data_IF_382602209347
#
_entry.id   IF_382602209347
#
_cell.length_a   1.000
_cell.length_b   1.000
_cell.length_c   1.000
_cell.angle_alpha   90.00
_cell.angle_beta   90.00
_cell.angle_gamma   90.00
#
_symmetry.space_group_name_H-M   'P 1'
#
loop_
_entity.id
_entity.type
_entity.pdbx_description
1 polymer ?
#
# COMPACT_ATOMS: atom_id res chain seq x y z
N UNK A 1 -13.53 22.23 -7.34
CA UNK A 1 -12.72 21.24 -6.98
C UNK A 1 -12.72 20.59 -6.17
N UNK A 2 -13.22 20.28 -4.78
CA UNK A 2 -12.68 19.13 -4.34
C UNK A 2 -13.88 18.55 -4.44
N UNK A 3 -15.29 19.48 -5.08
CA UNK A 3 -16.24 18.30 -4.87
C UNK A 3 -16.88 17.69 -6.86
N UNK A 4 -15.69 18.25 -7.52
CA UNK A 4 -15.47 17.98 -8.94
C UNK A 4 -15.31 16.94 -9.33
N UNK A 5 -15.40 15.56 -10.18
CA UNK A 5 -15.14 15.01 -10.89
C UNK A 5 -13.87 15.42 -11.65
N UNK A 6 -12.18 15.14 -11.61
CA UNK A 6 -11.61 15.92 -12.92
C UNK A 6 -11.45 15.12 -13.36
N UNK A 7 -12.04 13.41 -13.89
CA UNK A 7 -11.67 12.47 -14.97
C UNK A 7 -12.87 12.83 -15.50
N UNK A 8 -14.16 13.14 -15.25
CA UNK A 8 -15.25 13.85 -16.54
C UNK A 8 -14.91 14.81 -17.22
N UNK A 9 -13.81 15.79 -16.81
CA UNK A 9 -13.84 17.12 -17.16
C UNK A 9 -12.58 16.37 -18.69
N UNK A 10 -11.71 15.15 -18.08
CA UNK A 10 -10.31 15.28 -18.45
C UNK A 10 -11.06 14.39 -19.58
N UNK A 11 -11.92 13.25 -19.75
CA UNK A 11 -12.52 12.96 -21.23
C UNK A 11 -13.63 13.62 -21.92
N UNK A 12 -13.32 15.09 -21.87
CA UNK A 12 -13.44 15.84 -22.84
C UNK A 12 -12.38 15.86 -24.25
N UNK A 13 -11.10 15.64 -23.16
CA UNK A 13 -10.06 15.43 -24.26
C UNK A 13 -9.43 13.95 -24.56
N UNK A 14 -9.47 13.35 -23.73
CA UNK A 14 -8.66 11.86 -23.01
C UNK A 14 -10.29 11.05 -23.83
N UNK A 15 -9.45 9.80 -24.72
CA UNK A 15 -10.99 8.46 -24.55
C UNK A 15 -10.68 8.07 -23.23
N UNK A 16 -12.17 7.97 -22.92
CA UNK A 16 -12.74 6.66 -21.56
C UNK A 16 -11.75 5.62 -21.48
N UNK A 17 -11.72 4.96 -22.88
CA UNK A 17 -11.05 3.83 -23.15
C UNK A 17 -9.54 3.63 -22.96
N UNK A 18 -8.30 5.18 -22.84
CA UNK A 18 -7.39 5.03 -22.41
C UNK A 18 -7.13 5.83 -20.82
N UNK A 19 -7.88 6.24 -20.62
CA UNK A 19 -7.70 6.04 -18.71
C UNK A 19 -8.02 4.56 -18.37
N UNK A 20 -9.08 3.80 -18.74
CA UNK A 20 -9.60 2.21 -17.97
C UNK A 20 -8.53 1.77 -18.68
N UNK A 21 -7.82 1.99 -19.73
CA UNK A 21 -6.40 0.88 -20.40
C UNK A 21 -5.05 1.38 -19.03
N UNK A 22 -5.37 2.89 -18.63
CA UNK A 22 -4.31 3.30 -18.06
C UNK A 22 -3.98 2.40 -16.73
N UNK A 23 -5.57 2.54 -16.09
CA UNK A 23 -5.76 1.83 -14.70
C UNK A 23 -4.96 0.39 -14.65
N UNK A 24 -5.94 -0.14 -15.69
CA UNK A 24 -5.72 -1.90 -15.98
C UNK A 24 -3.58 -2.08 -16.27
N UNK A 25 -3.07 -1.06 -16.88
CA UNK A 25 -1.97 -1.04 -17.26
C UNK A 25 -0.85 -0.99 -15.88
N UNK A 26 -1.23 -0.18 -14.79
CA UNK A 26 -0.74 0.13 -13.30
C UNK A 26 -1.01 -1.32 -12.54
N UNK A 27 -2.45 -1.88 -12.46
CA UNK A 27 -2.28 -2.83 -12.27
C UNK A 27 -1.42 -4.24 -12.69
N UNK A 28 -1.61 -4.32 -13.96
CA UNK A 28 -0.42 -5.30 -14.67
C UNK A 28 0.59 -5.43 -14.26
N UNK A 29 1.45 -3.90 -13.99
CA UNK A 29 2.63 -3.60 -13.71
C UNK A 29 2.68 -3.81 -12.44
N UNK A 30 1.68 -4.05 -11.45
CA UNK A 30 1.82 -4.14 -10.01
C UNK A 30 2.33 -5.82 -10.20
N UNK A 31 1.19 -6.46 -10.96
CA UNK A 31 1.41 -8.29 -10.71
C UNK A 31 2.93 -8.56 -11.16
N UNK A 32 2.94 -7.88 -12.03
CA UNK A 32 4.61 -8.42 -12.98
C UNK A 32 5.74 -7.85 -12.10
N UNK A 33 5.48 -7.12 -11.26
CA UNK A 33 6.57 -6.12 -10.39
C UNK A 33 6.97 -7.43 -9.76
N UNK A 34 5.86 -7.64 -8.91
CA UNK A 34 5.96 -8.69 -7.81
C UNK A 34 5.93 -9.80 -7.85
N UNK A 35 5.67 -10.42 -9.09
CA UNK A 35 6.05 -11.86 -9.30
C UNK A 35 7.26 -11.77 -10.04
N UNK A 36 8.19 -10.85 -10.60
CA UNK A 36 9.90 -10.71 -11.15
C UNK A 36 10.14 -10.48 -9.50
N UNK A 37 9.88 -9.65 -8.73
CA UNK A 37 10.88 -9.48 -7.26
C UNK A 37 10.78 -11.33 -6.58
N UNK A 38 9.35 -11.67 -6.37
CA UNK A 38 9.27 -13.00 -5.92
C UNK A 38 10.06 -14.14 -6.38
N UNK A 39 10.48 -14.26 -7.74
CA UNK A 39 11.31 -15.13 -8.65
C UNK A 39 12.72 -14.54 -8.10
N UNK A 40 13.17 -13.19 -8.91
CA UNK A 40 14.46 -12.47 -8.17
C UNK A 40 15.25 -13.60 -6.86
N UNK A 41 14.19 -13.02 -5.89
CA UNK A 41 14.61 -13.33 -4.67
C UNK A 41 14.32 -15.07 -4.34
N UNK A 42 14.12 -15.94 -5.12
CA UNK A 42 13.68 -16.97 -5.34
C UNK A 42 12.93 -17.36 -4.03
N UNK A 43 11.90 -16.74 -3.43
CA UNK A 43 10.63 -16.68 -1.99
C UNK A 43 9.59 -17.32 -3.11
N UNK A 44 9.48 -17.64 -3.99
CA UNK A 44 7.82 -18.41 -4.68
C UNK A 44 8.46 -19.91 -4.49
N UNK A 45 9.91 -20.44 -4.89
CA UNK A 45 9.95 -21.68 -4.34
C UNK A 45 9.88 -22.57 -2.90
N UNK A 46 10.29 -21.70 -2.19
CA UNK A 46 10.04 -21.61 -0.63
C UNK A 46 8.50 -21.39 -0.01
N UNK A 47 7.43 -20.32 -0.99
CA UNK A 47 6.40 -20.27 -0.33
C UNK A 47 5.68 -21.64 -0.76
N UNK A 48 5.41 -21.90 -2.18
CA UNK A 48 5.35 -23.48 -2.74
C UNK A 48 5.51 -24.53 -1.67
N UNK A 49 6.84 -24.98 -1.48
CA UNK A 49 7.43 -25.89 -0.61
C UNK A 49 6.91 -25.77 0.97
N UNK A 50 6.64 -24.77 1.55
CA UNK A 50 6.09 -24.64 2.31
C UNK A 50 4.72 -24.83 2.89
N UNK A 51 3.73 -24.44 2.12
CA UNK A 51 2.00 -24.41 1.57
C UNK A 51 1.91 -25.89 1.72
N UNK A 52 2.73 -26.90 0.85
CA UNK A 52 2.64 -28.51 0.31
C UNK A 52 3.54 -29.27 1.91
N UNK A 53 4.33 -28.40 2.36
CA UNK A 53 4.71 -29.18 3.50
C UNK A 53 4.02 -28.95 5.00
N UNK A 54 3.23 -27.68 5.26
CA UNK A 54 2.35 -27.53 5.87
C UNK A 54 0.76 -28.49 5.83
N UNK A 55 0.00 -28.66 4.09
CA UNK A 55 -0.62 -29.12 3.87
C UNK A 55 -0.21 -30.93 4.15
N UNK A 56 0.93 -31.41 4.16
CA UNK A 56 1.31 -32.59 4.66
C UNK A 56 1.19 -32.81 6.33
N UNK A 57 1.41 -31.84 6.87
CA UNK A 57 1.74 -31.69 8.37
C UNK A 57 0.31 -31.28 8.98
N UNK A 58 -0.87 -31.34 8.18
CA UNK A 58 -2.09 -30.58 9.21
C UNK A 58 -2.60 -31.53 9.63
N UNK A 59 -3.17 -31.46 10.55
CA UNK A 59 -3.70 -32.58 12.07
C UNK A 59 -5.60 -32.24 11.91
N UNK A 60 -5.33 -30.92 11.24
CA UNK A 60 -6.80 -30.59 11.42
C UNK A 60 -7.35 -30.40 9.85
N UNK A 61 -8.08 -30.55 9.53
CA UNK A 61 -9.07 -30.43 8.24
C UNK A 61 -9.71 -28.91 8.12
N UNK A 62 -9.66 -27.95 7.95
CA UNK A 62 -10.02 -26.42 8.16
C UNK A 62 -11.38 -26.72 6.99
N UNK A 63 -13.00 -26.27 7.91
CA UNK A 63 -13.66 -25.90 7.06
C UNK A 63 -13.27 -24.90 5.93
N UNK A 64 -14.43 -25.09 4.99
CA UNK A 64 -14.30 -23.58 3.76
C UNK A 64 -14.46 -22.13 4.46
N UNK A 65 -15.66 -21.93 5.41
CA UNK A 65 -15.83 -20.93 6.04
C UNK A 65 -14.81 -20.78 7.28
N UNK A 66 -14.14 -21.48 7.86
CA UNK A 66 -13.28 -21.24 8.68
C UNK A 66 -11.71 -20.67 7.91
N UNK A 67 -11.54 -20.93 6.93
CA UNK A 67 -10.30 -20.67 6.11
C UNK A 67 -10.88 -18.76 5.69
N UNK A 68 -11.60 -19.06 5.56
CA UNK A 68 -12.14 -17.68 4.77
C UNK A 68 -12.35 -16.82 6.01
N UNK A 69 -12.58 -17.17 7.52
CA UNK A 69 -12.49 -16.20 8.16
C UNK A 69 -10.99 -15.44 9.00
N UNK A 70 -10.54 -16.76 8.90
CA UNK A 70 -8.89 -16.44 9.17
C UNK A 70 -8.57 -15.90 8.21
N UNK A 71 -8.36 -16.00 6.94
CA UNK A 71 -7.86 -15.16 5.46
C UNK A 71 -8.23 -14.03 6.01
N UNK A 72 -9.61 -13.58 6.32
CA UNK A 72 -10.49 -12.12 6.42
C UNK A 72 -10.02 -11.33 7.25
N UNK A 73 -9.82 -12.17 8.73
CA UNK A 73 -9.23 -12.07 10.12
C UNK A 73 -7.68 -10.94 9.67
N UNK A 74 -6.53 -12.04 9.08
CA UNK A 74 -5.31 -12.06 8.80
C UNK A 74 -5.19 -10.87 7.89
N UNK A 75 -6.13 -10.49 6.82
CA UNK A 75 -5.78 -9.23 6.26
C UNK A 75 -6.36 -7.88 6.84
N UNK A 76 -7.66 -8.40 7.90
CA UNK A 76 -8.41 -6.94 8.79
C UNK A 76 -7.16 -6.46 9.70
N UNK A 77 -6.47 -7.57 10.13
CA UNK A 77 -5.11 -7.13 11.40
C UNK A 77 -4.20 -6.85 10.23
N UNK A 78 -3.52 -7.54 9.57
CA UNK A 78 -2.02 -7.72 9.77
C UNK A 78 -1.82 -6.32 8.19
N UNK A 79 -2.76 -5.82 7.59
CA UNK A 79 -2.69 -4.93 6.74
C UNK A 79 -3.50 -3.40 7.26
N UNK A 80 -4.73 -3.93 7.55
CA UNK A 80 -5.76 -2.53 8.18
C UNK A 80 -5.22 -2.09 9.43
N UNK A 81 -4.65 -2.73 10.30
CA UNK A 81 -4.29 -2.20 11.86
C UNK A 81 -2.99 -1.65 12.08
N UNK A 82 -1.83 -1.78 10.62
CA UNK A 82 -0.81 -1.51 11.17
C UNK A 82 0.16 -1.74 12.60
N UNK A 83 -0.60 -2.91 12.92
CA UNK A 83 -0.08 -3.25 14.64
C UNK A 83 1.27 -3.36 15.09
N UNK A 84 2.17 -4.29 13.75
CA UNK A 84 3.27 -3.85 14.28
C UNK A 84 4.06 -3.00 14.04
N UNK A 85 3.51 -1.52 14.46
CA UNK A 85 3.64 0.15 14.17
C UNK A 85 3.80 0.13 15.70
N UNK A 86 4.75 0.34 16.19
CA UNK A 86 3.47 0.49 17.86
C UNK A 86 3.31 1.86 18.27
N UNK A 87 2.78 2.42 19.13
CA UNK A 87 2.36 3.57 19.30
C UNK A 87 3.01 4.59 19.23
N UNK A 88 3.05 5.83 18.47
CA UNK A 88 4.09 6.45 18.35
C UNK A 88 4.01 7.57 17.39
N UNK A 89 4.12 8.40 16.79
CA UNK A 89 4.30 9.36 15.39
C UNK A 89 3.94 8.94 14.18
N UNK A 90 5.29 7.89 14.08
CA UNK A 90 5.48 7.08 12.77
C UNK A 90 4.39 6.08 12.67
N UNK A 91 3.55 5.46 13.47
CA UNK A 91 1.97 5.16 13.65
C UNK A 91 1.12 6.00 12.52
N UNK A 92 0.78 6.93 12.89
CA UNK A 92 -0.24 8.03 12.55
C UNK A 92 0.30 8.33 11.53
N UNK A 93 1.59 9.06 11.26
CA UNK A 93 1.87 9.48 9.76
C UNK A 93 1.86 8.18 8.98
N UNK A 94 2.13 6.74 8.71
CA UNK A 94 1.67 6.08 8.27
C UNK A 94 0.68 5.32 8.22
N UNK A 95 -0.65 5.00 9.12
CA UNK A 95 -1.75 4.88 8.76
C UNK A 95 -2.64 6.18 7.79
N UNK A 96 -2.47 7.31 8.18
CA UNK A 96 -2.62 8.64 7.50
C UNK A 96 -2.31 8.37 5.48
N UNK A 97 -0.98 8.11 5.29
CA UNK A 97 -0.37 7.78 3.81
C UNK A 97 -1.23 6.76 3.74
N UNK A 98 -1.26 5.14 4.80
CA UNK A 98 -1.97 4.21 3.67
C UNK A 98 -2.84 4.27 3.84
N UNK A 99 -3.93 4.84 4.68
CA UNK A 99 -5.69 4.95 4.18
C UNK A 99 -5.55 6.00 3.62
N UNK A 100 -5.20 7.29 3.29
CA UNK A 100 -4.89 8.45 1.92
C UNK A 100 -4.70 7.62 0.89
N UNK A 101 -3.91 7.06 0.55
CA UNK A 101 -3.82 5.90 -0.41
C UNK A 101 -4.66 4.91 -1.24
N UNK A 102 -5.32 4.64 -0.04
CA UNK A 102 -6.39 3.64 -0.52
C UNK A 102 -7.45 4.30 -1.12
N UNK A 103 -7.95 5.38 -0.55
CA UNK A 103 -8.65 6.40 -0.39
C UNK A 103 -8.76 6.86 -1.96
N UNK A 104 -7.40 7.57 -2.39
CA UNK A 104 -7.08 8.05 -3.34
C UNK A 104 -7.62 7.40 -4.78
N UNK A 105 -6.96 5.77 -4.46
CA UNK A 105 -7.15 4.98 -5.76
C UNK A 105 -8.04 4.55 -5.60
N UNK A 106 -9.35 4.17 -4.34
CA UNK A 106 -10.89 3.54 -4.90
C UNK A 106 -11.46 4.64 -5.66
N UNK A 107 -11.29 6.40 -5.41
CA UNK A 107 -11.65 7.02 -5.47
C UNK A 107 -11.23 7.43 -7.34
N UNK A 108 -10.13 7.06 -7.08
CA UNK A 108 -9.77 7.48 -8.81
C UNK A 108 -10.61 6.27 -9.99
N UNK A 109 -10.30 4.53 -9.29
CA UNK A 109 -11.01 3.80 -9.56
C UNK A 109 -13.05 3.60 -10.09
N UNK A 110 -13.21 4.56 -9.58
CA UNK A 110 -14.87 4.87 -9.07
C UNK A 110 -15.11 5.35 -10.14
N UNK A 111 -14.35 6.90 -9.74
CA UNK A 111 -14.94 8.33 -11.11
C UNK A 111 -14.35 7.67 -13.06
N UNK A 112 -13.29 6.41 -12.63
CA UNK A 112 -12.40 6.42 -14.05
C UNK A 112 -13.42 5.19 -14.58
N UNK A 113 -13.89 4.15 -13.62
CA UNK A 113 -14.61 2.78 -14.49
C UNK A 113 -16.37 3.04 -14.45
N UNK A 114 -16.69 3.76 -13.40
CA UNK A 114 -18.52 3.76 -13.43
C UNK A 114 -18.82 5.28 -13.07
N UNK A 115 -17.95 6.20 -13.39
CA UNK A 115 -18.18 7.48 -14.01
C UNK A 115 -17.63 9.06 -14.73
N UNK A 116 -16.85 8.05 -15.95
CA UNK A 116 -16.37 8.75 -16.79
C UNK A 116 -16.51 9.96 -17.45
N UNK A 117 -17.96 10.49 -17.83
CA UNK A 117 -18.36 11.24 -18.49
C UNK A 117 -19.49 11.85 -17.60
N UNK A 118 -20.37 12.96 -18.16
CA UNK A 118 -21.69 13.73 -17.37
C UNK A 118 -22.65 12.98 -16.09
N UNK A 119 -22.40 11.88 -16.54
CA UNK A 119 -23.41 11.21 -15.08
C UNK A 119 -22.86 11.64 -13.90
N UNK A 120 -23.96 12.17 -13.34
CA UNK A 120 -24.11 12.96 -11.83
C UNK A 120 -23.16 12.01 -10.73
N UNK A 121 -21.75 12.46 -10.93
CA UNK A 121 -20.98 11.36 -10.12
C UNK A 121 -21.00 11.73 -8.71
N UNK A 122 -21.85 11.04 -7.65
CA UNK A 122 -21.72 11.26 -6.67
C UNK A 122 -20.55 11.90 -5.49
N UNK A 123 -21.24 13.12 -5.13
CA UNK A 123 -20.09 13.81 -4.19
C UNK A 123 -19.03 13.24 -3.51
N UNK A 124 -19.30 12.31 -3.12
CA UNK A 124 -18.91 11.50 -2.05
C UNK A 124 -17.26 10.60 -2.81
N UNK A 125 -17.39 10.33 -4.17
CA UNK A 125 -15.93 10.17 -4.92
C UNK A 125 -14.78 11.33 -5.22
N UNK A 126 -15.74 12.42 -5.73
CA UNK A 126 -14.53 13.57 -5.62
C UNK A 126 -13.85 13.61 -3.92
N UNK A 127 -15.00 13.78 -3.36
CA UNK A 127 -14.45 13.99 -1.75
C UNK A 127 -13.93 13.20 -1.37
N UNK A 128 -13.80 11.30 -1.56
CA UNK A 128 -12.54 10.69 -1.30
C UNK A 128 -11.53 10.68 -2.00
N UNK A 129 -11.31 10.88 -3.06
CA UNK A 129 -10.43 11.20 -3.63
C UNK A 129 -9.45 12.46 -3.54
N UNK A 130 -10.17 13.82 -3.24
CA UNK A 130 -9.38 14.85 -2.41
C UNK A 130 -8.98 14.10 -1.23
N UNK A 131 -9.82 14.14 -0.05
CA UNK A 131 -9.16 13.62 0.89
C UNK A 131 -7.99 13.11 1.11
N UNK A 132 -8.76 11.39 -0.10
CA UNK A 132 -7.23 10.38 0.06
C UNK A 132 -5.99 11.60 -0.05
N UNK A 133 -5.95 12.07 -1.08
CA UNK A 133 -4.67 12.93 -2.15
C UNK A 133 -4.03 13.34 -0.62
N UNK A 134 -4.74 14.14 -0.37
CA UNK A 134 -4.11 15.36 1.09
C UNK A 134 -3.60 14.51 1.85
N UNK A 135 -4.68 13.17 2.66
CA UNK A 135 -4.11 12.61 3.95
C UNK A 135 -2.40 11.79 3.22
N UNK A 136 -2.12 11.55 2.27
CA UNK A 136 -1.15 10.47 1.23
C UNK A 136 -0.05 11.66 1.54
N UNK A 137 -0.37 13.06 0.84
CA UNK A 137 0.85 14.17 1.21
C UNK A 137 1.00 14.54 2.51
N UNK A 138 -0.08 14.60 3.88
CA UNK A 138 0.04 14.90 4.93
C UNK A 138 0.85 13.61 5.60
N UNK A 139 0.34 12.47 5.86
CA UNK A 139 1.35 11.24 6.12
C UNK A 139 2.32 11.32 5.33
N UNK A 140 2.93 11.25 3.93
CA UNK A 140 4.01 11.03 3.23
C UNK A 140 5.21 12.18 3.77
N UNK A 141 4.67 13.27 3.84
CA UNK A 141 5.41 14.72 4.14
C UNK A 141 5.76 14.86 5.54
N UNK A 142 5.07 14.09 6.20
CA UNK A 142 5.43 14.60 7.59
C UNK A 142 6.11 12.97 8.25
N UNK A 143 6.28 11.91 7.23
CA UNK A 143 7.24 10.70 7.09
C UNK A 143 8.60 11.09 6.83
N UNK A 144 8.67 11.81 5.86
CA UNK A 144 10.03 12.17 4.61
C UNK A 144 10.66 13.04 5.10
N UNK A 145 9.87 14.51 6.18
CA UNK A 145 10.89 15.51 6.66
C UNK A 145 11.37 15.23 7.80
N UNK A 146 10.71 14.67 8.65
CA UNK A 146 10.90 14.70 9.95
C UNK A 146 10.59 13.15 11.16
N UNK A 147 10.28 12.11 10.30
CA UNK A 147 10.12 10.45 11.00
C UNK A 147 11.29 10.04 10.28
N UNK A 148 11.97 10.05 9.17
CA UNK A 148 12.88 9.45 8.88
C UNK A 148 14.24 9.58 9.33
N UNK A 149 14.54 7.50 9.94
CA UNK A 149 15.45 7.29 11.14
C UNK A 149 16.76 7.97 10.18
N UNK A 150 16.99 7.69 9.27
CA UNK A 150 18.13 7.91 8.75
C UNK A 150 18.89 10.09 8.44
N UNK A 151 17.51 10.60 8.22
CA UNK A 151 17.43 11.78 9.03
C UNK A 151 17.99 12.23 10.05
N UNK A 152 16.53 11.63 10.95
CA UNK A 152 16.40 12.31 12.62
C UNK A 152 17.45 11.59 13.56
N UNK A 153 17.98 10.49 13.15
CA UNK A 153 18.72 9.71 14.09
C UNK A 153 20.44 10.01 13.16
N UNK A 154 20.20 9.73 12.44
CA UNK A 154 21.63 8.96 11.63
C UNK A 154 22.21 10.90 10.82
N UNK A 155 21.62 11.83 11.03
CA UNK A 155 21.71 13.32 10.57
C UNK A 155 22.27 13.15 8.81
N UNK A 156 21.62 12.60 8.45
CA UNK A 156 21.73 12.56 6.97
C UNK A 156 21.07 13.45 6.19
N UNK A 157 21.28 14.28 5.19
CA UNK A 157 20.46 15.47 4.63
C UNK A 157 18.68 14.74 4.11
N UNK A 158 17.75 15.74 4.19
CA UNK A 158 16.57 15.35 4.06
C UNK A 158 16.83 15.90 2.58
N UNK A 159 17.46 16.10 1.81
CA UNK A 159 17.97 15.27 0.23
C UNK A 159 18.54 14.23 -0.31
N UNK A 160 18.99 13.72 0.84
CA UNK A 160 19.63 12.19 0.21
C UNK A 160 18.80 11.64 0.08
N UNK A 161 18.57 10.85 -1.21
CA UNK A 161 17.44 9.56 -1.60
C UNK A 161 17.96 8.47 -1.96
N UNK A 162 17.59 7.56 -1.64
CA UNK A 162 18.20 5.87 -1.62
C UNK A 162 17.20 5.06 -2.35
N UNK A 163 17.50 4.13 -2.72
CA UNK A 163 16.82 3.31 -3.61
C UNK A 163 15.33 2.75 -2.65
N UNK A 164 15.19 2.54 -1.58
CA UNK A 164 14.21 2.38 -0.69
C UNK A 164 13.45 3.76 -0.19
N UNK A 165 13.76 4.96 -0.60
CA UNK A 165 12.88 5.85 -1.00
C UNK A 165 12.05 5.96 -2.23
N UNK A 166 12.52 5.07 -3.22
CA UNK A 166 11.79 5.19 -4.45
C UNK A 166 9.83 5.18 -4.90
N UNK A 167 9.68 4.35 -4.06
CA UNK A 167 8.31 4.65 -3.45
C UNK A 167 7.46 5.29 -2.75
N UNK A 168 8.12 5.91 -1.74
CA UNK A 168 7.30 7.07 -0.84
C UNK A 168 7.87 8.03 -1.89
N UNK A 169 8.63 8.33 -2.63
CA UNK A 169 8.77 9.68 -3.66
C UNK A 169 7.68 9.53 -4.61
N UNK A 170 7.63 8.66 -5.62
CA UNK A 170 6.75 8.21 -6.26
C UNK A 170 5.03 8.16 -5.86
N UNK A 171 5.00 7.59 -4.52
CA UNK A 171 3.42 8.02 -4.16
C UNK A 171 3.19 9.27 -3.90
N UNK A 172 3.95 10.39 -3.32
CA UNK A 172 4.39 11.51 -2.59
C UNK A 172 4.15 12.48 -3.93
N UNK A 173 4.69 12.33 -5.23
CA UNK A 173 4.57 12.67 -6.33
C UNK A 173 3.60 12.63 -7.47
N UNK A 174 3.01 11.90 -6.97
CA UNK A 174 1.47 11.03 -7.54
C UNK A 174 0.35 11.19 -6.94
N UNK A 175 0.19 11.73 -5.25
CA UNK A 175 -0.53 12.35 -4.79
C UNK A 175 -0.81 13.80 -4.90
N UNK A 176 0.56 14.31 -5.14
CA UNK A 176 0.81 16.03 -4.95
C UNK A 176 0.48 16.50 -6.35
N UNK A 177 0.81 15.67 -7.41
CA UNK A 177 0.95 15.74 -9.02
C UNK A 177 -0.27 16.10 -9.65
N UNK A 178 -1.36 15.01 -8.76
CA UNK A 178 -3.54 14.57 -9.04
C UNK A 178 -3.58 16.09 -7.99
N UNK A 179 -3.05 16.53 -7.29
CA UNK A 179 -4.28 17.70 -6.17
C UNK A 179 -3.66 18.78 -7.65
N UNK A 180 -2.35 19.27 -7.62
CA UNK A 180 -2.04 19.93 -8.59
C UNK A 180 -2.63 20.09 -9.79
N UNK A 181 -2.76 19.23 -10.37
CA UNK A 181 -3.73 19.07 -11.83
C UNK A 181 -5.13 19.11 -12.05
N UNK A 182 -5.77 18.63 -10.79
CA UNK A 182 -7.07 18.86 -10.00
C UNK A 182 -7.41 20.10 -9.90
N UNK A 183 -6.35 20.98 -9.83
CA UNK A 183 -6.72 22.59 -9.57
C UNK A 183 -6.53 23.05 -10.51
N UNK A 184 -5.56 23.19 -11.29
CA UNK A 184 -5.14 23.76 -12.08
C UNK A 184 -6.19 23.38 -13.26
N UNK A 185 -6.94 22.33 -13.82
CA UNK A 185 -7.51 21.77 -14.13
C UNK A 185 -8.69 23.08 -14.07
N UNK A 186 -9.38 22.76 -12.53
CA UNK A 186 -10.64 23.26 -12.31
C UNK A 186 -10.57 24.80 -12.54
N UNK A 187 -9.79 25.62 -12.43
CA UNK A 187 -9.56 26.88 -12.47
C UNK A 187 -9.26 27.37 -14.28
N UNK A 188 -9.19 26.43 -15.00
CA UNK A 188 -8.91 26.46 -16.61
C UNK A 188 -7.67 27.64 -17.17
N UNK A 189 -6.47 27.08 -15.87
CA UNK A 189 -5.03 27.29 -16.17
C UNK A 189 -4.40 26.46 -17.18
N UNK A 190 -4.39 26.36 -19.00
CA UNK A 190 -4.28 25.54 -19.86
C UNK A 190 -2.60 25.64 -19.73
N UNK A 191 -2.40 24.49 -20.27
CA UNK A 191 -1.03 24.31 -20.39
C UNK A 191 -0.03 23.56 -19.28
N UNK A 192 -0.62 24.60 -18.02
CA UNK A 192 0.40 24.26 -16.51
C UNK A 192 -0.70 22.74 -16.57
N UNK A 193 -2.54 22.95 -16.54
CA UNK A 193 -3.22 21.34 -16.32
C UNK A 193 -2.29 20.35 -17.03
N UNK A 194 -2.12 20.69 -18.17
CA UNK A 194 -1.54 19.66 -19.02
C UNK A 194 0.16 18.84 -18.62
N UNK A 195 0.64 19.82 -18.12
CA UNK A 195 1.82 19.34 -17.34
C UNK A 195 1.56 18.97 -15.91
N UNK A 196 1.02 19.14 -15.13
CA UNK A 196 1.07 18.13 -14.08
C UNK A 196 0.06 17.17 -14.11
N UNK A 197 -1.10 16.84 -15.47
CA UNK A 197 -1.52 15.49 -15.69
C UNK A 197 -0.59 14.46 -16.43
N UNK A 198 0.72 15.28 -16.78
CA UNK A 198 1.58 14.12 -17.52
C UNK A 198 2.69 14.06 -16.05
N UNK A 199 2.83 15.11 -15.31
CA UNK A 199 3.71 14.39 -13.99
C UNK A 199 2.80 13.36 -13.10
N UNK A 200 1.59 13.72 -13.28
CA UNK A 200 0.62 12.62 -12.42
C UNK A 200 0.88 11.22 -12.86
N UNK A 201 0.33 11.24 -14.54
CA UNK A 201 0.65 10.06 -15.05
C UNK A 201 1.99 9.64 -15.17
N UNK A 202 3.03 10.06 -14.68
CA UNK A 202 4.42 9.56 -15.41
C UNK A 202 4.96 9.15 -13.97
N UNK A 203 4.34 9.76 -12.60
CA UNK A 203 4.38 9.33 -11.20
C UNK A 203 4.09 8.25 -10.76
N UNK A 204 2.76 7.97 -11.58
CA UNK A 204 1.82 6.79 -11.61
C UNK A 204 2.94 5.12 -12.43
N UNK A 205 2.90 5.69 -13.44
CA UNK A 205 4.40 4.62 -13.58
C UNK A 205 4.90 4.57 -13.56
N UNK A 206 5.61 4.94 -12.02
CA UNK A 206 7.45 5.21 -11.45
C UNK A 206 6.66 4.52 -10.23
N UNK A 207 5.83 4.77 -9.49
CA UNK A 207 4.84 4.22 -8.44
C UNK A 207 4.36 2.67 -8.18
N UNK A 208 3.83 2.48 -9.49
CA UNK A 208 3.50 1.33 -10.15
C UNK A 208 4.46 0.28 -10.90
N UNK A 209 5.07 0.79 -12.15
CA UNK A 209 5.99 -0.03 -12.68
C UNK A 209 7.36 -0.12 -11.70
N UNK A 210 7.78 0.89 -10.46
CA UNK A 210 8.97 0.75 -9.82
C UNK A 210 8.70 -0.11 -8.83
N UNK A 211 7.49 -1.05 -8.67
CA UNK A 211 6.86 -2.56 -7.67
C UNK A 211 8.39 -3.46 -7.65
N UNK A 212 9.03 -3.92 -8.56
CA UNK A 212 10.12 -4.90 -8.51
C UNK A 212 11.77 -3.93 -7.91
N UNK A 213 11.81 -2.73 -8.03
CA UNK A 213 13.39 -2.18 -7.63
C UNK A 213 12.56 -1.60 -5.70
N UNK A 214 11.41 -1.37 -5.46
CA UNK A 214 10.84 -0.92 -4.58
C UNK A 214 10.67 -2.13 -2.81
N UNK A 215 10.83 -1.48 -1.91
CA UNK A 215 10.14 -1.92 -0.75
C UNK A 215 8.45 -2.26 -1.23
N UNK A 216 7.98 -1.59 -1.94
CA UNK A 216 6.80 -1.77 -2.30
C UNK A 216 6.44 -3.31 -2.66
N UNK A 217 6.96 -4.34 -3.55
CA UNK A 217 6.89 -5.52 -3.33
C UNK A 217 6.93 -6.56 -2.27
N UNK A 218 7.24 -5.87 -0.79
CA UNK A 218 7.45 -6.60 0.23
C UNK A 218 5.91 -6.59 0.76
N UNK A 219 4.45 -5.79 0.11
CA UNK A 219 3.57 -5.36 0.72
C UNK A 219 3.04 -6.83 0.68
N UNK A 220 3.22 -7.08 -0.93
CA UNK A 220 2.22 -8.34 -1.27
C UNK A 220 2.07 -9.42 -1.35
N UNK A 221 3.56 -9.98 -1.06
CA UNK A 221 3.85 -11.22 -0.35
C UNK A 221 4.10 -11.89 0.96
N UNK A 222 3.71 -10.55 2.14
CA UNK A 222 3.58 -10.27 3.34
C UNK A 222 2.34 -10.88 4.24
N UNK A 223 1.07 -10.61 3.98
CA UNK A 223 0.15 -10.59 3.49
C UNK A 223 -0.25 -12.06 3.48
N UNK A 224 0.24 -12.51 2.20
CA UNK A 224 0.37 -13.87 1.77
C UNK A 224 0.83 -14.97 2.53
N UNK A 225 2.36 -14.76 3.50
CA UNK A 225 2.87 -15.32 4.24
C UNK A 225 2.27 -15.43 5.30
N UNK A 226 1.64 -14.27 5.90
CA UNK A 226 0.96 -14.67 7.46
C UNK A 226 -0.33 -15.24 7.49
N UNK A 227 -1.06 -15.45 6.14
CA UNK A 227 -1.79 -15.93 5.85
C UNK A 227 -1.93 -17.38 6.20
N UNK A 228 -0.35 -17.53 5.46
CA UNK A 228 -0.33 -19.26 5.18
C UNK A 228 0.35 -19.68 6.95
N UNK A 229 0.22 -18.60 7.43
CA UNK A 229 1.42 -19.11 8.64
C UNK A 229 -0.13 -19.10 9.26
N UNK A 230 -1.04 -18.22 10.03
CA UNK A 230 -2.26 -18.05 10.62
C UNK A 230 -2.80 -19.23 10.24
N UNK A 231 -3.05 -19.78 8.96
CA UNK A 231 -3.53 -21.17 8.43
C UNK A 231 -2.91 -22.56 8.90
N UNK A 232 -1.51 -22.52 8.98
CA UNK A 232 -0.75 -23.28 9.42
C UNK A 232 -1.16 -23.58 10.87
N UNK A 233 -1.38 -22.38 12.05
CA UNK A 233 -1.63 -22.33 13.32
C UNK A 233 -2.78 -22.81 13.56
N UNK A 234 -3.87 -22.90 12.73
CA UNK A 234 -5.38 -23.15 12.85
C UNK A 234 -5.35 -24.96 12.59
N UNK A 235 -4.69 -24.78 11.27
CA UNK A 235 -5.06 -26.56 11.00
C UNK A 235 -3.85 -27.31 11.63
N UNK A 236 -3.40 -27.13 12.84
CA UNK A 236 -2.06 -27.71 13.47
C UNK A 236 -0.68 -28.17 13.48
N UNK A 237 -0.75 -27.94 11.66
CA UNK A 237 0.68 -28.05 11.34
C UNK A 237 1.47 -27.41 11.82
N UNK A 238 1.21 -26.14 12.06
CA UNK A 238 2.11 -25.17 13.06
C UNK A 238 3.69 -25.19 12.20
N UNK A 239 3.55 -25.20 10.88
CA UNK A 239 4.95 -24.94 10.46
C UNK A 239 6.40 -25.76 11.03
N UNK A 240 5.76 -27.09 11.77
CA UNK A 240 6.44 -28.21 12.64
C UNK A 240 6.98 -27.41 13.60
N UNK A 241 6.23 -26.22 14.51
CA UNK A 241 6.46 -26.03 15.54
C UNK A 241 5.73 -26.32 16.89
N UNK A 242 6.57 -26.61 17.94
CA UNK A 242 5.69 -27.07 19.51
C UNK A 242 4.64 -26.24 19.79
N UNK A 243 3.29 -26.86 20.21
CA UNK A 243 2.47 -26.15 20.84
C UNK A 243 2.67 -25.18 21.98
N UNK A 244 2.25 -23.78 22.23
CA UNK A 244 2.70 -23.32 23.18
C UNK A 244 2.66 -23.95 24.14
N UNK A 245 3.74 -23.42 25.05
CA UNK A 245 3.92 -23.93 26.84
C UNK A 245 2.68 -23.85 27.78
N UNK A 246 2.76 -24.77 28.29
CA UNK A 246 1.53 -24.37 29.42
C UNK A 246 1.84 -23.16 30.38
N UNK A 247 3.78 -23.55 30.60
CA UNK A 247 4.03 -22.66 31.80
C UNK A 247 3.63 -20.78 31.41
N UNK A 248 3.85 -20.24 32.10
CA UNK A 248 4.23 -18.69 31.90
C UNK A 248 5.68 -18.33 31.12
N UNK A 249 5.34 -17.25 30.06
CA UNK A 249 6.40 -17.00 29.76
C UNK A 249 7.40 -16.25 30.77
N UNK A 250 8.91 -17.28 30.90
CA UNK A 250 9.72 -16.92 31.15
C UNK A 250 10.83 -15.79 30.51
N UNK A 251 10.55 -14.95 30.38
CA UNK A 251 11.91 -14.10 29.97
C UNK A 251 13.01 -14.07 30.94
N UNK A 252 13.76 -13.89 30.46
CA UNK A 252 15.61 -14.18 31.20
C UNK A 252 15.46 -12.94 32.42
N UNK A 253 15.73 -12.69 33.57
CA UNK A 253 15.68 -11.47 33.96
C UNK A 253 16.92 -10.55 34.13
N UNK A 254 17.93 -10.99 32.96
CA UNK A 254 18.81 -10.31 32.39
C UNK A 254 18.33 -9.46 31.04
N UNK A 255 18.28 -8.08 31.24
CA UNK A 255 17.73 -6.63 30.49
C UNK A 255 16.39 -6.42 30.64
N UNK A 256 15.90 -5.99 31.06
CA UNK A 256 14.67 -5.19 30.76
C UNK A 256 15.37 -4.37 29.54
N UNK A 257 14.72 -5.27 27.83
CA UNK A 257 15.29 -4.30 27.01
C UNK A 257 14.60 -3.50 27.07
N UNK A 258 15.51 -2.05 27.07
CA UNK A 258 14.47 -1.00 26.96
C UNK A 258 13.45 -1.02 25.90
N UNK A 259 12.08 -0.86 25.42
CA UNK A 259 11.86 -0.61 24.53
C UNK A 259 12.17 0.44 23.51
N UNK A 260 12.35 -0.13 22.30
CA UNK A 260 13.19 0.54 21.59
C UNK A 260 13.11 1.80 21.04
N UNK A 261 12.92 3.20 21.44
CA UNK A 261 12.64 4.15 21.93
C UNK A 261 12.82 4.86 19.89
N UNK A 262 12.91 4.44 19.14
CA UNK A 262 12.68 4.63 17.55
C UNK A 262 11.88 3.80 17.02
N UNK A 263 10.62 3.21 17.42
CA UNK A 263 9.76 3.02 16.57
C UNK A 263 8.45 3.05 16.90
#
# INVERSE_FOLDING_TARGET
MITTNPFSILTETVPVIALQSFVILMIALVILGTVLDMIHKKNVKYFFQNAKKAKESATIELGSGERMTIIAKTIVHDIGTTSELGLGKRRVAHVLGMYGTILFWIGSGAMIFFYPSENSTPIAWPLIWHIGAIMTCLGGYWFWFFLRVDVAAEANSVFRIIQADLFVLALLASSSFGLAWSYLQFNNFKGWDTLFLVLFAVSNIVLFGGVYWSKFAHMFYKPGAAIQKNLAEADGSRDNLPPPAEAPEKFGLGIKREEPKHY
#
